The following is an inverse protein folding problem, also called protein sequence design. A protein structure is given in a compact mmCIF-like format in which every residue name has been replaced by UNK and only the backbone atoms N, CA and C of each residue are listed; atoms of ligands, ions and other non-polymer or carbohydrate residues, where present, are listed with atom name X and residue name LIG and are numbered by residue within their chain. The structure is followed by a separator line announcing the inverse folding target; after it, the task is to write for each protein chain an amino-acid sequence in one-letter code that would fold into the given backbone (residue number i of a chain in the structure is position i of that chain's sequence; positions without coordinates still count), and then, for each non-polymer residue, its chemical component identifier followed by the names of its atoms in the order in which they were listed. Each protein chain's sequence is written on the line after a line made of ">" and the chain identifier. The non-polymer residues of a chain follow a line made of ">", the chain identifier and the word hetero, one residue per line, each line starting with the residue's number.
data_IF_146154484974
#
_entry.id   IF_146154484974
#
_cell.length_a   1.000
_cell.length_b   1.000
_cell.length_c   1.000
_cell.angle_alpha   90.00
_cell.angle_beta   90.00
_cell.angle_gamma   90.00
#
_symmetry.space_group_name_H-M   'P 1'
#
loop_
_entity.id
_entity.type
_entity.pdbx_description
1 polymer ?
#
# COMPACT_ATOMS: atom_id res chain seq x y z
N UNK A 1 26.68 -11.80 67.42
CA UNK A 1 25.52 -11.04 67.24
C UNK A 1 24.94 -11.30 66.07
N UNK A 2 23.07 -11.94 65.96
CA UNK A 2 22.70 -12.21 65.02
C UNK A 2 22.29 -10.67 64.60
N UNK A 3 22.53 -10.32 63.24
CA UNK A 3 22.45 -8.90 62.86
C UNK A 3 21.13 -8.48 62.75
N UNK A 4 20.60 -7.17 63.10
CA UNK A 4 19.58 -6.85 63.23
C UNK A 4 18.33 -7.31 61.87
N UNK A 5 17.19 -7.86 62.79
CA UNK A 5 15.64 -8.00 61.54
C UNK A 5 15.63 -6.89 60.66
N UNK A 6 15.91 -5.92 60.98
CA UNK A 6 15.82 -4.54 59.59
C UNK A 6 16.82 -4.76 59.24
N UNK A 7 17.99 -5.32 59.03
CA UNK A 7 18.74 -5.74 58.11
C UNK A 7 19.25 -6.86 57.17
N UNK A 8 18.17 -7.58 57.60
CA UNK A 8 17.27 -8.81 56.93
C UNK A 8 16.38 -8.54 55.84
N UNK A 9 15.55 -7.68 56.24
CA UNK A 9 14.70 -7.02 55.51
C UNK A 9 14.94 -6.12 54.80
N UNK A 10 15.97 -5.66 54.98
CA UNK A 10 16.82 -4.50 53.84
C UNK A 10 17.49 -5.34 52.63
N UNK A 11 17.73 -6.44 53.44
CA UNK A 11 18.59 -7.29 52.06
C UNK A 11 17.28 -8.08 51.30
N UNK A 12 15.93 -8.63 51.62
CA UNK A 12 15.44 -8.91 51.16
C UNK A 12 14.23 -7.89 50.05
N UNK A 13 14.34 -6.94 50.36
CA UNK A 13 13.60 -5.90 49.73
C UNK A 13 14.79 -5.60 48.84
N UNK A 14 16.10 -5.27 48.60
CA UNK A 14 16.77 -5.07 47.76
C UNK A 14 16.93 -6.27 46.47
N UNK A 15 16.85 -7.42 47.04
CA UNK A 15 17.18 -8.55 46.07
C UNK A 15 15.43 -8.62 45.28
N UNK A 16 14.68 -8.67 46.20
CA UNK A 16 13.17 -8.52 45.52
C UNK A 16 12.95 -7.35 44.37
N UNK A 17 14.04 -6.22 44.30
CA UNK A 17 13.97 -5.22 43.50
C UNK A 17 14.61 -5.55 42.49
N UNK A 18 15.70 -6.29 42.48
CA UNK A 18 16.95 -6.49 41.70
C UNK A 18 15.67 -7.18 40.78
N UNK A 19 15.45 -8.20 41.14
CA UNK A 19 14.28 -9.48 40.79
C UNK A 19 13.37 -8.88 39.88
N UNK A 20 12.51 -7.67 39.96
CA UNK A 20 12.11 -7.05 39.45
C UNK A 20 12.08 -6.49 38.94
N UNK A 21 13.27 -5.65 38.68
CA UNK A 21 13.71 -5.16 37.59
C UNK A 21 14.34 -5.92 36.60
N UNK A 22 14.83 -7.11 36.75
CA UNK A 22 15.28 -8.16 35.50
C UNK A 22 14.03 -8.19 34.78
N UNK A 23 12.75 -8.71 35.75
CA UNK A 23 11.35 -9.28 35.11
C UNK A 23 10.95 -8.52 33.99
N UNK A 24 10.78 -6.80 34.39
CA UNK A 24 10.51 -5.54 33.61
C UNK A 24 11.44 -5.62 32.63
N UNK A 25 12.57 -5.60 32.51
CA UNK A 25 13.52 -5.82 31.29
C UNK A 25 13.11 -6.54 30.57
N UNK A 26 12.99 -8.40 30.87
CA UNK A 26 12.69 -9.38 30.11
C UNK A 26 11.08 -9.03 29.54
N UNK A 27 10.07 -8.85 30.37
CA UNK A 27 8.84 -7.80 29.58
C UNK A 27 8.71 -7.12 28.46
N UNK A 28 9.73 -6.17 28.78
CA UNK A 28 9.93 -5.19 27.54
C UNK A 28 10.50 -5.58 25.95
N UNK A 29 11.82 -6.73 26.40
CA UNK A 29 12.13 -7.12 25.60
C UNK A 29 10.91 -7.91 24.45
N UNK A 30 9.93 -8.63 25.54
CA UNK A 30 9.46 -9.77 24.72
C UNK A 30 8.53 -8.69 24.18
N UNK A 31 7.71 -7.84 24.79
CA UNK A 31 6.23 -6.80 23.92
C UNK A 31 7.16 -6.11 22.87
N UNK A 32 8.39 -5.98 22.73
CA UNK A 32 9.12 -5.14 21.57
C UNK A 32 9.24 -6.21 20.11
N UNK A 33 9.39 -7.18 20.44
CA UNK A 33 9.42 -8.36 19.59
C UNK A 33 7.94 -8.84 19.16
N UNK A 34 7.12 -9.09 19.86
CA UNK A 34 5.85 -9.07 19.64
C UNK A 34 5.25 -8.02 19.07
N UNK A 35 5.37 -6.65 19.41
CA UNK A 35 5.04 -5.57 18.46
C UNK A 35 5.55 -5.43 16.83
N UNK A 36 7.14 -5.76 16.66
CA UNK A 36 7.71 -6.06 15.95
C UNK A 36 6.70 -7.08 14.63
N UNK A 37 6.77 -8.18 15.49
CA UNK A 37 5.95 -9.19 14.73
C UNK A 37 4.44 -9.05 14.00
N UNK A 38 3.90 -7.76 15.00
CA UNK A 38 2.35 -7.41 14.82
C UNK A 38 2.33 -6.77 13.37
N UNK A 39 3.54 -5.53 13.61
CA UNK A 39 4.12 -5.06 12.46
C UNK A 39 4.14 -5.47 11.50
N UNK A 40 4.74 -6.56 11.23
CA UNK A 40 5.31 -7.79 9.68
C UNK A 40 4.29 -7.96 9.50
N UNK A 41 3.33 -8.81 10.54
CA UNK A 41 2.00 -9.25 9.67
C UNK A 41 1.14 -8.20 8.98
N UNK A 42 1.01 -7.16 9.78
CA UNK A 42 0.19 -6.24 9.18
C UNK A 42 0.04 -5.70 7.54
N UNK A 43 1.62 -5.44 7.87
CA UNK A 43 2.07 -4.62 6.56
C UNK A 43 2.31 -5.61 5.66
N UNK A 44 2.56 -6.94 6.11
CA UNK A 44 2.65 -8.23 4.94
C UNK A 44 0.96 -8.31 4.25
N UNK A 45 0.13 -8.97 5.38
CA UNK A 45 -1.22 -8.54 4.83
C UNK A 45 -1.95 -8.22 3.97
N UNK A 46 -1.62 -6.23 4.27
CA UNK A 46 -1.95 -5.34 3.34
C UNK A 46 -0.99 -5.53 1.72
N UNK A 47 0.29 -6.15 1.54
CA UNK A 47 0.88 -6.24 0.12
C UNK A 47 0.63 -7.15 -0.31
N UNK A 48 0.50 -8.48 0.70
CA UNK A 48 -0.33 -9.30 -0.38
C UNK A 48 -1.63 -9.64 -0.76
N UNK A 49 -2.38 -8.83 0.18
CA UNK A 49 -4.09 -8.17 -0.46
C UNK A 49 -4.01 -7.49 -1.81
N UNK A 50 -2.58 -6.53 -2.31
CA UNK A 50 -2.96 -5.85 -3.16
C UNK A 50 -2.19 -6.68 -4.53
N UNK A 51 -1.09 -7.84 -4.22
CA UNK A 51 -0.75 -8.69 -5.28
C UNK A 51 -1.91 -9.56 -5.62
N UNK A 52 -2.62 -9.94 -4.38
CA UNK A 52 -3.79 -10.74 -5.37
C UNK A 52 -5.17 -9.99 -5.98
N UNK A 53 -5.18 -8.77 -5.68
CA UNK A 53 -5.69 -8.09 -6.62
C UNK A 53 -5.38 -8.05 -8.22
N UNK A 54 -3.90 -7.87 -8.10
CA UNK A 54 -3.13 -7.79 -9.37
C UNK A 54 -3.60 -9.16 -9.87
N UNK A 55 -3.15 -10.26 -9.40
CA UNK A 55 -3.60 -11.24 -9.64
C UNK A 55 -4.56 -11.89 -10.33
N UNK A 56 -6.02 -11.30 -9.61
CA UNK A 56 -7.01 -11.86 -10.59
C UNK A 56 -7.35 -10.83 -11.11
N UNK A 57 -6.92 -9.70 -11.46
CA UNK A 57 -7.36 -8.67 -12.59
C UNK A 57 -6.36 -8.07 -13.33
N UNK A 58 -5.10 -9.09 -13.43
CA UNK A 58 -4.40 -8.33 -14.63
C UNK A 58 -4.80 -8.39 -15.97
N UNK A 59 -5.56 -9.31 -16.43
CA UNK A 59 -6.30 -9.97 -17.63
C UNK A 59 -6.39 -8.38 -17.96
N UNK A 60 -7.47 -7.50 -17.03
CA UNK A 60 -7.82 -6.08 -17.38
C UNK A 60 -7.41 -4.93 -17.85
N UNK A 61 -6.24 -5.19 -17.38
CA UNK A 61 -5.34 -3.63 -17.67
C UNK A 61 -4.52 -3.88 -18.98
N UNK A 62 -4.90 -4.48 -19.96
CA UNK A 62 -5.07 -4.36 -21.61
C UNK A 62 -5.35 -3.26 -21.99
N UNK A 63 -4.91 -2.65 -23.11
CA UNK A 63 -5.10 -1.32 -23.35
C UNK A 63 -5.44 -1.11 -24.87
N UNK A 64 -6.65 -0.69 -25.57
CA UNK A 64 -5.87 -0.83 -27.01
C UNK A 64 -5.17 0.58 -27.72
N UNK A 65 -4.47 0.40 -28.23
CA UNK A 65 -3.78 1.24 -29.11
C UNK A 65 -4.86 2.38 -29.48
N UNK A 66 -4.29 3.90 -29.56
CA UNK A 66 -5.21 4.80 -29.61
C UNK A 66 -6.92 4.85 -29.86
N UNK A 67 -7.30 4.44 -28.57
CA UNK A 67 -8.66 4.49 -28.09
C UNK A 67 -8.64 4.60 -26.60
N UNK A 68 -9.34 5.95 -25.96
CA UNK A 68 -9.97 6.35 -24.60
C UNK A 68 -9.66 5.02 -24.01
N UNK A 69 -9.69 5.18 -22.42
CA UNK A 69 -10.22 4.01 -22.00
C UNK A 69 -11.51 4.34 -20.79
N UNK A 70 -12.76 4.10 -21.75
CA UNK A 70 -13.62 4.63 -21.06
C UNK A 70 -13.97 3.85 -19.78
N UNK A 71 -13.45 2.09 -19.90
CA UNK A 71 -14.05 1.32 -18.73
C UNK A 71 -12.53 2.02 -17.27
N UNK A 72 -11.81 3.12 -16.82
CA UNK A 72 -11.15 3.10 -16.06
C UNK A 72 -11.93 3.20 -14.55
N UNK A 73 -13.33 3.43 -14.46
CA UNK A 73 -14.22 3.24 -13.45
C UNK A 73 -14.10 1.77 -12.92
N UNK A 74 -14.91 0.99 -13.89
CA UNK A 74 -14.69 -0.72 -13.88
C UNK A 74 -13.20 -1.42 -13.43
N UNK A 75 -12.20 -0.64 -13.92
CA UNK A 75 -10.79 -1.17 -13.76
C UNK A 75 -10.56 -0.97 -12.43
N UNK A 76 -10.72 0.40 -12.23
CA UNK A 76 -10.23 0.81 -11.06
C UNK A 76 -11.41 0.00 -9.80
N UNK A 77 -12.65 -0.12 -10.10
CA UNK A 77 -13.36 -0.70 -8.33
C UNK A 77 -12.55 -2.35 -8.19
N UNK A 78 -12.21 -2.84 -9.64
CA UNK A 78 -11.46 -4.26 -9.42
C UNK A 78 -9.92 -4.24 -8.76
N UNK A 79 -9.40 -3.18 -9.25
CA UNK A 79 -8.20 -2.79 -8.70
C UNK A 79 -8.21 -2.37 -7.17
N UNK A 80 -9.63 -1.93 -6.55
CA UNK A 80 -9.41 -1.83 -5.02
C UNK A 80 -10.31 -2.69 -4.10
N UNK A 81 -11.04 -3.41 -5.11
CA UNK A 81 -11.68 -4.56 -4.64
C UNK A 81 -11.52 -5.66 -3.05
N UNK A 82 -10.92 -4.76 -2.23
CA UNK A 82 -10.28 -5.59 -1.24
C UNK A 82 -10.64 -4.73 0.26
N UNK A 83 -10.72 -5.66 1.59
CA UNK A 83 -10.85 -4.71 3.00
C UNK A 83 -10.41 -3.40 3.09
N UNK A 84 -9.08 -3.45 2.64
CA UNK A 84 -7.88 -2.85 2.72
C UNK A 84 -8.60 -1.02 2.04
N UNK A 85 -9.21 -1.43 1.08
CA UNK A 85 -9.03 -0.60 -0.07
C UNK A 85 -10.68 0.03 -0.61
N UNK A 86 -11.18 -0.84 -0.28
CA UNK A 86 -12.98 -0.67 -0.06
C UNK A 86 -13.78 1.08 -0.22
N UNK A 87 -12.89 1.45 0.93
CA UNK A 87 -13.34 3.02 0.98
C UNK A 87 -12.89 4.18 0.01
N UNK A 88 -12.07 3.40 -0.99
CA UNK A 88 -11.66 4.20 -2.15
C UNK A 88 -12.34 4.05 -3.29
N UNK A 89 -13.57 3.25 -3.56
CA UNK A 89 -14.14 3.14 -4.24
C UNK A 89 -14.89 4.55 -5.37
N UNK A 90 -15.24 4.83 -4.27
CA UNK A 90 -16.34 6.37 -4.59
C UNK A 90 -15.68 7.21 -4.98
N UNK A 91 -14.57 7.56 -5.10
CA UNK A 91 -13.96 8.79 -5.18
C UNK A 91 -13.63 8.34 -7.07
N UNK A 92 -14.14 7.48 -7.74
CA UNK A 92 -14.18 7.45 -9.11
C UNK A 92 -15.41 7.57 -9.73
N UNK A 93 -16.30 7.85 -8.86
CA UNK A 93 -17.61 8.14 -9.08
C UNK A 93 -17.97 9.86 -9.23
N UNK A 94 -16.88 10.37 -7.77
CA UNK A 94 -16.53 11.57 -7.29
C UNK A 94 -15.83 11.93 -7.17
N UNK A 95 -14.90 12.27 -8.48
CA UNK A 95 -13.57 13.35 -8.42
C UNK A 95 -13.62 13.97 -7.84
N UNK A 96 -12.86 14.31 -7.60
CA UNK A 96 -12.08 15.99 -7.46
C UNK A 96 -13.32 16.77 -5.87
N UNK A 97 -14.45 15.69 -5.32
CA UNK A 97 -15.37 15.90 -4.57
C UNK A 97 -15.23 15.73 -3.25
N UNK A 98 -15.49 16.39 -2.11
CA UNK A 98 -14.82 16.01 -1.07
C UNK A 98 -16.51 15.05 -0.58
N UNK A 99 -16.42 14.32 0.31
CA UNK A 99 -14.50 14.06 1.13
C UNK A 99 -13.86 12.93 0.37
N UNK A 100 -14.40 12.54 -0.90
CA UNK A 100 -14.36 11.47 -1.34
C UNK A 100 -12.65 11.67 -2.18
N UNK A 101 -12.17 13.17 -2.50
CA UNK A 101 -10.76 13.01 -3.25
C UNK A 101 -9.80 12.89 -1.75
N UNK A 102 -10.16 14.13 -0.84
CA UNK A 102 -9.52 13.77 0.88
C UNK A 102 -9.41 12.57 1.04
N UNK A 103 -10.39 11.81 1.49
CA UNK A 103 -10.02 10.42 1.70
C UNK A 103 -8.88 9.38 0.23
N UNK A 104 -9.23 9.73 -0.79
CA UNK A 104 -7.87 8.66 -1.64
C UNK A 104 -6.69 9.39 -1.27
N UNK A 105 -6.39 10.51 -1.63
CA UNK A 105 -4.99 10.84 -1.29
C UNK A 105 -4.96 10.82 0.18
N UNK A 106 -5.10 10.32 0.90
CA UNK A 106 -4.80 10.14 2.14
C UNK A 106 -4.12 8.45 2.34
N UNK A 107 -5.00 7.75 1.75
CA UNK A 107 -4.90 6.48 1.35
C UNK A 107 -3.68 5.80 0.55
N UNK A 108 -3.06 6.75 -0.44
CA UNK A 108 -2.25 7.10 -1.24
C UNK A 108 -1.04 7.18 -0.70
N UNK A 109 -1.37 8.25 -0.04
CA UNK A 109 -0.03 8.71 0.94
C UNK A 109 0.09 6.98 2.08
N UNK A 110 -0.93 6.67 2.52
CA UNK A 110 -0.26 5.51 3.62
C UNK A 110 0.13 4.51 2.84
N UNK A 111 -0.07 4.48 1.20
CA UNK A 111 0.30 3.01 0.66
C UNK A 111 1.91 3.21 0.40
N UNK A 112 2.01 4.47 0.52
CA UNK A 112 3.62 5.00 0.10
C UNK A 112 4.33 4.83 1.57
N UNK A 113 3.58 4.97 2.45
CA UNK A 113 4.31 4.97 3.91
C UNK A 113 4.47 3.30 4.24
N UNK A 114 3.43 2.73 3.75
CA UNK A 114 3.32 1.10 3.85
C UNK A 114 5.02 0.56 2.94
N UNK A 115 4.83 1.27 1.57
CA UNK A 115 6.34 0.77 1.21
C UNK A 115 7.43 1.35 1.80
N UNK A 116 7.17 2.30 2.30
CA UNK A 116 8.43 2.61 3.16
C UNK A 116 8.75 1.79 3.80
N UNK A 117 7.89 1.16 5.58
CA UNK A 117 7.54 0.96 6.73
C UNK A 117 8.12 -0.67 5.93
N UNK A 118 7.90 -1.53 4.70
CA UNK A 118 8.60 -3.05 4.53
C UNK A 118 9.81 -2.62 4.37
N UNK A 119 10.66 -1.51 3.87
CA UNK A 119 11.98 -1.61 3.72
C UNK A 119 13.22 -1.60 4.70
N UNK A 120 11.88 -1.18 6.24
CA UNK A 120 12.54 -0.87 7.10
C UNK A 120 12.21 -2.49 8.10
N UNK A 121 10.85 -2.50 7.92
CA UNK A 121 10.97 -4.04 9.31
C UNK A 121 11.24 -5.65 8.41
N UNK A 122 11.58 -5.44 7.47
CA UNK A 122 12.15 -6.47 6.85
C UNK A 122 13.28 -6.27 6.33
N UNK A 123 14.05 -7.83 5.83
CA UNK A 123 15.56 -7.37 5.70
C UNK A 123 15.48 -8.20 3.79
N UNK A 124 16.62 -7.20 3.65
CA UNK A 124 17.16 -8.01 2.17
C UNK A 124 16.77 -7.45 1.56
N UNK A 125 17.04 -7.77 -0.08
CA UNK A 125 17.05 -7.07 -1.65
C UNK A 125 15.32 -7.36 -1.94
N UNK A 126 14.21 -8.40 -0.99
CA UNK A 126 13.25 -8.63 -1.00
C UNK A 126 12.43 -8.04 -0.37
N UNK A 127 12.63 -7.48 0.55
CA UNK A 127 12.04 -6.16 1.08
C UNK A 127 11.71 -4.58 -0.03
N UNK A 128 12.88 -4.58 -0.72
CA UNK A 128 12.79 -3.64 -1.75
C UNK A 128 12.18 -4.11 -3.00
N UNK A 129 12.06 -4.86 -3.50
CA UNK A 129 11.17 -5.34 -4.32
C UNK A 129 9.60 -5.22 -3.81
N UNK A 130 9.58 -6.10 -2.70
CA UNK A 130 8.14 -5.89 -2.42
C UNK A 130 7.66 -4.59 -1.75
N UNK A 131 8.15 -3.71 -1.81
CA UNK A 131 8.12 -2.21 -1.05
C UNK A 131 7.53 -1.37 -2.40
N UNK A 132 8.84 -1.36 -3.37
CA UNK A 132 8.74 -0.97 -4.66
C UNK A 132 6.77 -1.14 -5.33
N UNK A 133 6.91 -2.67 -4.95
CA UNK A 133 5.58 -3.55 -5.41
C UNK A 133 4.43 -2.15 -5.58
N UNK A 134 4.41 -2.72 -3.98
CA UNK A 134 3.19 -1.32 -3.37
C UNK A 134 3.48 0.30 -3.74
N UNK A 135 4.81 0.59 -4.14
CA UNK A 135 4.49 2.03 -4.83
C UNK A 135 4.30 2.20 -5.69
N UNK A 136 4.67 1.06 -7.35
CA UNK A 136 4.07 1.38 -8.15
C UNK A 136 2.40 0.86 -8.28
N UNK A 137 2.09 0.26 -7.59
CA UNK A 137 0.49 0.17 -7.24
C UNK A 137 0.03 0.80 -6.86
N UNK A 138 -0.03 2.39 -5.74
CA UNK A 138 0.05 3.25 -5.50
C UNK A 138 -0.14 3.94 -6.59
N UNK A 139 1.18 3.95 -7.36
CA UNK A 139 1.45 4.77 -8.89
C UNK A 139 0.13 4.81 -9.88
N UNK A 140 -0.19 3.46 -9.80
CA UNK A 140 -1.38 3.00 -10.87
C UNK A 140 -2.47 3.99 -10.59
N UNK A 141 -2.95 3.05 -9.28
CA UNK A 141 -4.14 3.86 -8.62
C UNK A 141 -4.23 5.49 -8.74
N UNK A 142 -3.61 6.48 -8.75
CA UNK A 142 -2.96 7.95 -8.73
C UNK A 142 -3.18 7.66 -10.58
N UNK A 143 -2.84 7.31 -11.67
CA UNK A 143 -3.11 7.47 -12.84
C UNK A 143 -4.20 7.15 -13.14
N UNK A 144 -4.85 6.04 -12.44
CA UNK A 144 -5.98 6.05 -12.75
C UNK A 144 -7.19 6.88 -12.09
N UNK A 145 -6.86 7.51 -11.31
CA UNK A 145 -7.97 8.46 -10.97
C UNK A 145 -7.79 9.67 -11.66
N UNK A 146 -6.32 10.25 -11.92
CA UNK A 146 -6.29 11.06 -13.14
C UNK A 146 -6.92 11.38 -14.72
N UNK A 147 -6.84 10.07 -14.98
CA UNK A 147 -7.42 9.33 -16.50
C UNK A 147 -8.93 9.56 -16.09
N UNK A 148 -9.19 9.36 -15.11
CA UNK A 148 -10.97 9.48 -14.69
C UNK A 148 -11.18 11.17 -14.31
N UNK A 149 -10.66 11.88 -14.34
CA UNK A 149 -10.71 13.31 -14.49
C UNK A 149 -10.54 13.53 -15.72
N UNK A 150 -9.74 13.32 -16.78
CA UNK A 150 -9.36 13.84 -18.01
C UNK A 150 -11.07 13.18 -18.40
N UNK A 151 -11.67 11.71 -18.17
CA UNK A 151 -12.91 11.65 -19.12
C UNK A 151 -14.35 12.14 -18.90
N UNK A 152 -14.02 13.17 -17.45
CA UNK A 152 -14.87 13.82 -17.03
C UNK A 152 -14.00 15.52 -18.14
N UNK A 153 -13.53 15.58 -18.54
CA UNK A 153 -13.57 16.86 -18.98
C UNK A 153 -13.26 16.64 -20.47
N UNK A 154 -13.27 15.59 -21.04
CA UNK A 154 -12.92 14.92 -22.18
C UNK A 154 -15.20 15.24 -22.12
N UNK A 155 -15.93 14.63 -22.07
CA UNK A 155 -17.28 14.61 -22.19
C UNK A 155 -17.77 16.15 -21.78
N UNK A 156 -17.09 16.83 -21.24
CA UNK A 156 -17.44 18.71 -21.09
C UNK A 156 -17.06 18.72 -22.29
N UNK A 157 -15.80 18.28 -22.47
CA UNK A 157 -15.58 19.72 -23.99
C UNK A 157 -16.33 19.18 -24.93
N UNK A 158 -16.91 17.79 -25.08
CA UNK A 158 -17.92 16.98 -26.36
C UNK A 158 -19.18 17.72 -26.27
N UNK A 159 -19.95 17.81 -24.75
CA UNK A 159 -20.85 18.71 -24.67
C UNK A 159 -21.53 20.28 -25.04
N UNK A 160 -20.17 20.87 -24.29
CA UNK A 160 -20.29 22.15 -23.87
C UNK A 160 -19.67 22.99 -25.77
N UNK A 161 -18.66 22.79 -26.21
CA UNK A 161 -18.50 23.00 -27.21
C UNK A 161 -18.33 22.44 -28.47
N UNK A 162 -19.73 21.35 -28.55
CA UNK A 162 -19.99 20.60 -29.50
C UNK A 162 -18.97 20.20 -30.47
N UNK A 163 -17.64 19.79 -29.75
CA UNK A 163 -16.52 18.95 -30.62
C UNK A 163 -16.85 18.09 -30.86
N UNK A 164 -16.26 16.91 -32.30
CA UNK A 164 -15.73 15.95 -32.67
C UNK A 164 -14.82 15.02 -31.50
N UNK A 165 -15.56 13.98 -31.39
CA UNK A 165 -14.37 13.18 -29.93
C UNK A 165 -13.16 13.55 -30.40
N UNK A 166 -12.48 13.38 -32.11
CA UNK A 166 -11.04 13.58 -31.73
C UNK A 166 -10.58 15.01 -31.68
N UNK A 167 -11.23 15.58 -31.99
CA UNK A 167 -10.85 16.58 -31.81
C UNK A 167 -10.96 17.39 -30.15
N UNK A 168 -11.99 17.42 -29.40
CA UNK A 168 -11.89 17.01 -27.67
C UNK A 168 -10.71 16.04 -27.12
N UNK A 169 -10.63 15.02 -27.82
CA UNK A 169 -9.34 14.31 -27.40
C UNK A 169 -7.85 15.28 -27.68
N UNK A 170 -7.71 15.30 -28.38
CA UNK A 170 -6.57 16.72 -28.61
C UNK A 170 -6.95 17.54 -27.60
N UNK A 171 -8.05 18.14 -27.61
CA UNK A 171 -7.84 19.60 -26.87
C UNK A 171 -7.59 19.29 -25.45
N UNK A 172 -7.87 18.20 -25.00
CA UNK A 172 -7.79 17.73 -23.72
C UNK A 172 -6.23 16.60 -23.54
N UNK A 173 -5.51 16.63 -24.40
CA UNK A 173 -4.35 16.00 -24.41
C UNK A 173 -4.29 14.79 -23.88
N UNK A 174 -5.46 14.09 -24.61
CA UNK A 174 -5.80 12.33 -23.91
C UNK A 174 -5.00 11.73 -23.97
N UNK A 175 -4.10 12.00 -25.33
CA UNK A 175 -2.69 10.75 -25.55
C UNK A 175 -1.57 10.59 -24.33
N UNK A 176 -1.47 11.47 -23.90
CA UNK A 176 -0.27 11.61 -23.07
C UNK A 176 -0.62 11.20 -21.77
N UNK A 177 -1.95 11.29 -20.86
CA UNK A 177 -2.22 10.52 -20.35
C UNK A 177 -2.81 8.98 -20.32
N UNK A 178 -2.79 8.77 -21.25
CA UNK A 178 -3.28 7.22 -21.37
C UNK A 178 -1.84 6.54 -21.75
N UNK A 179 -0.57 7.52 -22.39
CA UNK A 179 0.72 6.90 -22.20
C UNK A 179 1.27 6.75 -20.51
N UNK A 180 1.08 8.09 -19.89
CA UNK A 180 1.61 7.68 -18.61
C UNK A 180 0.64 6.47 -17.84
N UNK A 181 -0.60 6.72 -18.08
CA UNK A 181 -1.21 5.78 -17.41
C UNK A 181 -0.73 4.24 -17.58
N UNK A 182 -0.43 3.94 -19.14
CA UNK A 182 0.06 2.60 -19.65
C UNK A 182 1.33 2.31 -19.19
N UNK A 183 2.24 3.25 -18.91
CA UNK A 183 3.49 3.38 -18.12
C UNK A 183 3.36 2.35 -16.89
N UNK A 184 2.59 3.22 -15.78
CA UNK A 184 2.03 2.69 -14.87
C UNK A 184 1.56 0.91 -14.68
N UNK A 185 0.99 0.74 -15.75
CA UNK A 185 0.43 -0.25 -15.83
C UNK A 185 1.80 -1.16 -15.93
N UNK A 186 2.86 -1.14 -16.72
CA UNK A 186 4.20 -1.96 -16.97
C UNK A 186 4.89 -1.92 -16.34
N UNK A 187 4.75 -0.85 -15.37
CA UNK A 187 6.06 -0.77 -14.09
C UNK A 187 5.59 -1.64 -13.03
N UNK A 188 4.30 -1.78 -13.18
CA UNK A 188 3.41 -2.39 -12.12
C UNK A 188 3.78 -4.21 -12.44
N UNK A 189 3.09 -4.36 -13.81
CA UNK A 189 3.96 -5.65 -13.88
C UNK A 189 5.07 -6.29 -13.96
N UNK A 190 6.29 -4.81 -14.21
CA UNK A 190 7.55 -5.44 -13.93
C UNK A 190 7.87 -6.15 -13.07
N UNK A 191 7.27 -5.00 -12.14
CA UNK A 191 7.49 -5.13 -10.45
C UNK A 191 7.31 -6.86 -9.79
N UNK A 192 5.73 -7.21 -10.40
CA UNK A 192 5.44 -8.43 -10.23
C UNK A 192 6.02 -9.61 -10.49
N UNK A 193 6.37 -9.34 -12.08
CA UNK A 193 7.40 -10.51 -12.77
C UNK A 193 8.47 -10.52 -11.38
N UNK A 194 9.01 -9.62 -11.08
CA UNK A 194 10.11 -10.29 -10.70
C UNK A 194 10.09 -10.51 -9.08
N UNK A 195 8.71 -10.03 -8.04
CA UNK A 195 8.25 -10.54 -7.05
C UNK A 195 8.48 -11.96 -7.30
N UNK A 196 7.67 -12.46 -8.61
CA UNK A 196 7.24 -13.97 -8.55
C UNK A 196 8.64 -14.60 -8.95
N UNK A 197 9.31 -14.41 -10.17
CA UNK A 197 10.56 -15.13 -10.24
C UNK A 197 11.37 -15.07 -8.80
N UNK A 198 11.32 -14.11 -7.95
CA UNK A 198 12.40 -13.97 -6.71
C UNK A 198 12.33 -14.83 -5.78
N UNK A 199 10.54 -14.86 -5.71
CA UNK A 199 9.52 -16.57 -4.63
C UNK A 199 9.28 -15.16 -3.66
N UNK A 200 9.63 -13.70 -3.76
CA UNK A 200 9.97 -12.58 -2.49
C UNK A 200 8.83 -12.94 -1.28
N UNK A 201 7.14 -13.46 -1.70
CA UNK A 201 6.63 -13.77 -0.81
C UNK A 201 6.90 -14.64 0.16
N UNK A 202 7.50 -15.83 -0.43
CA UNK A 202 7.75 -16.94 0.43
C UNK A 202 8.73 -16.63 1.57
N UNK A 203 9.92 -15.47 1.01
CA UNK A 203 11.13 -15.30 1.47
C UNK A 203 10.73 -14.07 3.10
N UNK A 204 9.91 -13.43 2.53
CA UNK A 204 9.31 -12.26 3.36
C UNK A 204 8.51 -12.99 4.12
N UNK A 205 7.70 -14.05 4.18
CA UNK A 205 6.55 -14.95 5.14
C UNK A 205 7.85 -15.16 6.04
N UNK A 206 8.68 -16.21 5.34
CA UNK A 206 9.90 -16.56 6.50
C UNK A 206 10.31 -15.26 7.64
N UNK A 207 10.71 -14.37 7.30
CA UNK A 207 10.88 -13.15 8.29
C UNK A 207 9.73 -12.99 9.48
N UNK A 208 8.43 -13.47 9.11
CA UNK A 208 7.30 -12.96 10.21
C UNK A 208 7.74 -14.23 11.41
N UNK A 209 8.64 -14.07 12.10
CA UNK A 209 8.54 -14.45 13.02
C UNK A 209 9.16 -14.21 14.82
N UNK A 210 8.68 -14.51 15.57
CA UNK A 210 8.78 -14.03 17.31
C UNK A 210 10.47 -14.50 17.40
N UNK A 211 10.75 -14.04 16.95
CA UNK A 211 12.68 -13.87 17.13
C UNK A 211 12.98 -13.43 18.43
#
# INVERSE_FOLDING_TARGET
>A
MLKDWNFWLSIVTVVAAVIALMQTKQQIKLSNKQHLFDKRVEQYLIAKGLIQLYENNDTILVFKENEPILSIDFIFMQMTNNTYMEQMVDVISHPLEEPYHKKFLIRLEELKEISTKIKFIFSGKEAILLGDYILHYQELLFKMYQYQILLGKLKDASQEFRLTIEKARETVGENQYREELQKAVDNLKQAYDVLKKGKVEEKIEQQITLR
#
